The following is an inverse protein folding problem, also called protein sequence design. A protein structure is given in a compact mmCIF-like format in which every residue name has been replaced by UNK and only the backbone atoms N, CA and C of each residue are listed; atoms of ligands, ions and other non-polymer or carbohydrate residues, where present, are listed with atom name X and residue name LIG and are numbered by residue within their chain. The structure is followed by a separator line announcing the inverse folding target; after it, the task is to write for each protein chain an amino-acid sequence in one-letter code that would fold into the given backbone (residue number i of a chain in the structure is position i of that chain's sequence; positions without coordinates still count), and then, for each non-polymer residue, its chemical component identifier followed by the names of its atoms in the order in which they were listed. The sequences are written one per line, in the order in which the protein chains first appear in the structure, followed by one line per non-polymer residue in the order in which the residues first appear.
data_IF_481792301167
#
_entry.id   IF_481792301167
#
_cell.length_a   1.000
_cell.length_b   1.000
_cell.length_c   1.000
_cell.angle_alpha   90.00
_cell.angle_beta   90.00
_cell.angle_gamma   90.00
#
_symmetry.space_group_name_H-M   'P 1'
#
loop_
_entity.id
_entity.type
_entity.pdbx_description
1 polymer ?
#
# COMPACT_ATOMS: atom_id res chain seq x y z
N UNK A 1 13.50 -6.37 -17.23
CA UNK A 1 12.44 -5.79 -17.70
C UNK A 1 11.99 -5.48 -16.74
N UNK A 2 11.49 -4.54 -16.37
CA UNK A 2 11.02 -3.90 -15.23
C UNK A 2 8.88 -4.49 -15.33
N UNK A 3 8.83 -4.64 -14.30
CA UNK A 3 7.97 -4.27 -14.12
C UNK A 3 7.24 -3.85 -13.45
N UNK A 4 6.68 -2.73 -14.09
CA UNK A 4 5.89 -1.75 -13.49
C UNK A 4 5.05 -1.97 -12.90
N UNK A 5 5.04 -3.18 -11.63
CA UNK A 5 4.05 -3.33 -11.06
C UNK A 5 3.43 -2.54 -9.94
N UNK A 6 2.20 -1.81 -9.91
CA UNK A 6 2.10 -1.10 -9.65
C UNK A 6 0.68 -1.33 -8.68
N UNK A 7 1.06 -1.32 -7.46
CA UNK A 7 -0.46 -1.56 -6.17
C UNK A 7 -0.51 -0.26 -5.38
N UNK A 8 -1.49 -0.37 -4.81
CA UNK A 8 -2.62 0.40 -4.11
C UNK A 8 -2.81 -0.30 -2.98
N UNK A 9 -2.35 -0.64 -1.26
CA UNK A 9 -2.96 -1.05 -0.48
C UNK A 9 -3.30 -0.19 0.48
N UNK A 10 -4.46 -0.11 0.55
CA UNK A 10 -5.15 0.22 1.84
C UNK A 10 -5.50 -0.02 2.85
N UNK A 11 -4.94 0.46 4.61
CA UNK A 11 -5.62 0.27 5.39
C UNK A 11 -5.93 1.02 6.05
N UNK A 12 -7.61 0.82 6.63
CA UNK A 12 -7.71 1.85 8.25
C UNK A 12 -6.89 3.20 7.65
N UNK A 13 -7.38 3.75 6.82
CA UNK A 13 -6.96 5.34 6.88
C UNK A 13 -5.30 5.32 6.33
N UNK A 14 -5.01 4.54 5.95
CA UNK A 14 -3.43 4.03 5.49
C UNK A 14 -3.33 3.89 4.10
N UNK A 15 -2.67 4.64 3.40
CA UNK A 15 -2.74 4.27 1.58
C UNK A 15 -1.18 3.19 1.34
N UNK A 16 -0.86 2.33 0.75
CA UNK A 16 0.87 2.26 0.02
C UNK A 16 0.56 2.47 -1.72
N UNK A 17 1.22 3.09 -1.96
CA UNK A 17 1.28 3.34 -3.47
C UNK A 17 2.94 3.19 -3.96
N UNK A 18 3.01 3.14 -5.10
CA UNK A 18 4.80 3.30 -5.75
C UNK A 18 4.86 1.85 -5.01
N UNK A 19 6.20 1.63 -5.96
CA UNK A 19 7.25 0.49 -5.67
C UNK A 19 8.84 1.12 -5.27
N UNK A 20 9.39 0.37 -4.45
CA UNK A 20 10.68 0.73 -4.27
C UNK A 20 11.36 -0.18 -4.15
N UNK A 21 12.86 -0.24 -4.53
CA UNK A 21 13.79 -1.15 -5.31
C UNK A 21 13.57 -2.21 -3.64
N UNK A 22 14.03 -2.95 -4.19
CA UNK A 22 14.32 -4.10 -3.29
C UNK A 22 15.72 -4.30 -2.77
N UNK A 23 16.20 -3.70 -1.88
CA UNK A 23 17.49 -4.11 -1.66
C UNK A 23 17.59 -4.79 -0.76
N UNK A 24 18.52 -5.64 -1.15
CA UNK A 24 18.68 -6.75 -0.07
C UNK A 24 19.87 -6.97 0.75
N UNK A 25 19.19 -5.80 2.20
CA UNK A 25 20.09 -6.04 2.81
C UNK A 25 20.60 -6.89 4.32
N UNK A 26 19.05 -7.49 4.03
CA UNK A 26 19.42 -8.65 5.49
C UNK A 26 19.14 -9.78 4.72
N UNK A 27 18.20 -10.85 5.19
CA UNK A 27 18.24 -12.53 4.56
C UNK A 27 16.80 -11.89 4.19
N UNK A 28 17.06 -12.42 2.59
CA UNK A 28 15.99 -12.46 1.80
C UNK A 28 15.44 -13.74 2.04
N UNK A 29 14.13 -13.18 1.77
CA UNK A 29 12.86 -14.18 1.67
C UNK A 29 12.84 -14.78 0.38
N UNK A 30 12.47 -16.38 0.09
CA UNK A 30 13.01 -16.89 -0.81
C UNK A 30 11.55 -16.08 -1.91
N UNK A 31 12.38 -16.60 -3.19
CA UNK A 31 11.92 -15.84 -4.15
C UNK A 31 11.47 -13.97 -4.35
N UNK A 32 11.03 -13.58 -5.47
CA UNK A 32 11.29 -12.37 -5.42
C UNK A 32 9.83 -11.83 -4.74
N UNK A 33 10.51 -10.73 -4.55
CA UNK A 33 9.97 -9.59 -3.05
C UNK A 33 9.79 -8.25 -3.82
N UNK A 34 8.30 -7.34 -3.35
CA UNK A 34 8.69 -6.35 -3.91
C UNK A 34 8.56 -5.60 -2.04
N UNK A 35 8.96 -4.19 -2.11
CA UNK A 35 8.57 -3.40 -0.72
C UNK A 35 8.09 -2.07 -1.19
N UNK A 36 6.77 -1.55 -0.63
CA UNK A 36 5.75 -0.84 -0.93
C UNK A 36 5.74 -0.14 0.04
N UNK A 37 5.65 1.02 -0.04
CA UNK A 37 5.85 2.71 0.98
C UNK A 37 4.25 2.21 1.64
N UNK A 38 4.12 2.62 2.78
CA UNK A 38 3.02 2.80 3.40
C UNK A 38 2.37 4.29 3.89
N UNK A 39 1.66 5.09 3.71
CA UNK A 39 1.78 6.16 3.95
C UNK A 39 0.00 6.19 4.57
N UNK A 40 0.13 7.25 5.36
CA UNK A 40 -1.31 7.64 6.56
C UNK A 40 -1.51 8.76 5.59
N UNK A 41 -2.92 8.34 5.40
CA UNK A 41 -3.37 9.85 4.51
C UNK A 41 -3.92 11.19 5.32
N UNK A 42 -3.43 11.87 5.02
CA UNK A 42 -4.13 13.47 5.48
C UNK A 42 -3.95 14.23 4.39
N UNK A 43 -5.39 14.32 3.83
CA UNK A 43 -5.64 15.28 2.66
C UNK A 43 -5.20 16.91 3.12
N UNK A 44 -5.37 17.40 4.57
CA UNK A 44 -5.23 18.61 4.70
C UNK A 44 -3.23 18.91 5.23
N UNK A 45 -2.97 18.04 5.07
CA UNK A 45 -1.37 18.55 5.51
C UNK A 45 -0.46 17.65 4.65
N UNK A 46 -0.84 16.26 4.13
CA UNK A 46 -0.68 15.97 3.15
C UNK A 46 0.14 14.62 3.96
N UNK A 47 0.38 13.70 2.96
CA UNK A 47 0.30 12.43 3.84
C UNK A 47 1.51 11.61 4.42
N UNK A 48 1.53 11.08 5.25
CA UNK A 48 2.77 11.07 5.70
C UNK A 48 3.13 9.56 6.12
N UNK A 49 4.32 8.88 5.75
CA UNK A 49 5.00 7.96 5.74
C UNK A 49 5.20 7.00 7.08
N UNK A 50 4.76 5.62 6.89
CA UNK A 50 3.96 4.88 8.52
C UNK A 50 5.14 3.79 8.09
N UNK A 51 6.11 3.42 7.24
CA UNK A 51 6.41 1.94 7.19
C UNK A 51 6.42 1.51 5.53
N UNK A 52 6.41 0.15 5.62
CA UNK A 52 6.25 -0.45 4.33
C UNK A 52 5.57 -1.79 4.21
N UNK A 53 5.18 -2.54 3.07
CA UNK A 53 4.93 -3.63 3.42
C UNK A 53 5.19 -4.52 1.80
N UNK A 54 5.91 -6.17 2.83
CA UNK A 54 6.81 -6.22 1.80
C UNK A 54 5.93 -7.68 1.38
N UNK A 55 6.21 -7.76 -0.38
CA UNK A 55 5.17 -8.70 -1.16
C UNK A 55 5.84 -9.60 -1.11
N UNK A 56 5.83 -10.89 -0.98
CA UNK A 56 7.12 -11.83 -1.68
C UNK A 56 6.18 -13.33 -2.03
N UNK A 57 6.34 -13.92 -3.16
CA UNK A 57 5.96 -14.84 -3.71
C UNK A 57 6.43 -15.74 -3.08
N UNK A 58 5.40 -16.73 -2.46
CA UNK A 58 5.65 -18.40 -1.94
C UNK A 58 5.04 -19.27 -2.80
N UNK A 59 5.33 -20.76 -2.13
CA UNK A 59 4.56 -21.75 -2.89
C UNK A 59 2.79 -21.87 -2.61
N UNK A 60 2.62 -20.95 -1.32
CA UNK A 60 1.10 -21.01 -1.41
C UNK A 60 0.43 -19.75 -2.09
N UNK A 61 0.90 -18.84 -2.54
CA UNK A 61 0.84 -17.31 -2.84
C UNK A 61 1.61 -16.28 -2.73
N UNK A 62 0.87 -15.17 -2.15
CA UNK A 62 1.84 -13.98 -1.93
C UNK A 62 1.70 -13.68 -0.39
N UNK A 63 2.61 -13.19 -0.13
CA UNK A 63 3.20 -13.13 1.40
C UNK A 63 3.05 -11.86 1.30
N UNK A 64 2.34 -11.20 2.53
CA UNK A 64 2.65 -9.70 2.49
C UNK A 64 3.09 -9.77 4.26
N UNK A 65 4.15 -9.19 3.97
CA UNK A 65 4.98 -8.51 5.70
C UNK A 65 4.88 -7.20 5.58
N UNK A 66 3.67 -6.66 6.93
CA UNK A 66 4.19 -5.45 7.25
C UNK A 66 4.85 -5.01 8.47
N UNK A 67 5.69 -4.00 7.82
CA UNK A 67 6.26 -3.35 8.93
C UNK A 67 6.20 -1.60 9.11
N UNK A 68 4.56 -1.36 9.90
CA UNK A 68 4.76 -0.52 9.94
C UNK A 68 4.37 0.22 11.47
N UNK A 69 3.95 1.43 11.77
CA UNK A 69 4.48 2.34 12.91
C UNK A 69 3.88 3.34 12.69
N UNK A 70 3.07 4.07 14.27
CA UNK A 70 2.50 5.01 14.92
C UNK A 70 0.93 4.82 13.88
N UNK A 71 0.47 3.67 13.86
CA UNK A 71 -0.98 3.47 13.76
C UNK A 71 -1.72 3.35 15.05
N UNK A 72 -2.79 3.62 15.12
CA UNK A 72 -3.63 3.49 16.06
C UNK A 72 -4.09 1.96 16.46
N UNK A 73 -4.32 1.74 17.87
CA UNK A 73 -4.72 0.50 18.38
C UNK A 73 -5.75 0.03 17.81
N UNK A 74 -6.11 -0.94 17.52
CA UNK A 74 -7.78 -2.04 16.82
C UNK A 74 -7.02 -2.63 15.56
N UNK A 75 -8.63 -2.74 15.04
CA UNK A 75 -8.63 -4.03 13.96
C UNK A 75 -8.60 -2.76 13.02
N UNK A 76 -7.76 -2.70 11.87
CA UNK A 76 -7.72 -2.68 10.54
C UNK A 76 -8.04 -3.35 9.40
N UNK A 77 -8.66 -2.93 8.10
CA UNK A 77 -9.12 -3.61 7.13
C UNK A 77 -7.47 -3.71 6.35
N UNK A 78 -6.90 -4.28 5.66
CA UNK A 78 -6.33 -4.59 4.18
C UNK A 78 -6.81 -4.98 3.04
N UNK A 79 -6.79 -4.34 2.19
CA UNK A 79 -7.21 -4.08 0.78
C UNK A 79 -6.39 -3.52 -0.15
N UNK A 80 -6.48 -4.25 -1.57
CA UNK A 80 -5.91 -4.26 -2.77
C UNK A 80 -6.94 -2.81 -3.05
N UNK A 81 -6.35 -2.09 -4.15
CA UNK A 81 -7.23 -1.23 -4.67
C UNK A 81 -7.00 -1.38 -6.46
N UNK A 82 -8.12 -0.26 -6.98
CA UNK A 82 -7.91 -0.62 -8.65
C UNK A 82 -6.49 0.23 -9.18
N UNK A 83 -6.20 1.46 -8.73
CA UNK A 83 -5.05 2.38 -9.24
C UNK A 83 -4.46 2.68 -8.16
N UNK A 84 -3.13 3.04 -8.61
CA UNK A 84 -2.29 2.73 -7.45
C UNK A 84 -1.51 4.44 -7.40
N UNK A 85 -2.49 4.82 -6.38
CA UNK A 85 -2.87 6.10 -5.95
C UNK A 85 -2.87 6.50 -4.68
N UNK A 86 -2.56 7.24 -4.21
CA UNK A 86 -3.21 7.61 -2.61
C UNK A 86 -3.61 9.00 -2.71
N UNK A 87 -3.70 9.51 -4.06
CA UNK A 87 -3.87 11.16 -3.95
C UNK A 87 -5.40 10.95 -3.36
N UNK A 88 -6.02 12.34 -2.82
CA UNK A 88 -7.26 12.37 -2.54
C UNK A 88 -8.17 13.37 -3.70
N UNK A 89 -9.06 12.67 -4.04
CA UNK A 89 -9.94 13.61 -5.27
C UNK A 89 -11.69 14.11 -4.69
N UNK A 90 -12.22 15.04 -5.87
CA UNK A 90 -13.11 15.26 -4.99
C UNK A 90 -14.11 14.81 -5.12
N UNK A 91 -15.38 14.75 -3.94
CA UNK A 91 -16.67 13.91 -4.18
C UNK A 91 -17.30 14.14 -3.84
N UNK A 92 -18.46 15.05 -4.54
CA UNK A 92 -19.70 15.95 -3.66
C UNK A 92 -19.07 17.11 -3.59
N UNK A 93 -18.25 17.90 -3.69
CA UNK A 93 -17.84 18.74 -3.20
C UNK A 93 -17.03 19.01 -1.99
N UNK A 94 -16.48 17.23 -1.58
CA UNK A 94 -15.46 17.44 -0.57
C UNK A 94 -14.38 16.59 -0.96
N UNK A 95 -13.17 17.01 -0.56
CA UNK A 95 -11.85 16.59 -0.88
C UNK A 95 -11.86 15.16 -0.12
N UNK A 96 -12.06 13.99 -0.63
CA UNK A 96 -11.52 12.84 -0.16
C UNK A 96 -10.59 12.04 0.06
N UNK A 97 -10.14 11.39 1.59
CA UNK A 97 -8.66 10.83 1.01
C UNK A 97 -8.85 10.12 0.49
N UNK A 98 -7.81 9.41 -0.32
CA UNK A 98 -6.97 8.26 -0.89
C UNK A 98 -8.16 7.99 -2.06
N UNK A 99 -9.28 8.61 -2.58
CA UNK A 99 -10.42 8.47 -3.35
C UNK A 99 -10.09 8.02 -4.46
N UNK A 100 -8.35 8.43 -5.19
CA UNK A 100 -7.92 8.34 -6.58
C UNK A 100 -7.66 6.90 -6.14
N UNK A 101 -6.98 6.04 -5.76
CA UNK A 101 -7.07 4.62 -5.62
C UNK A 101 -8.32 3.73 -6.27
N UNK A 102 -9.57 4.37 -6.11
CA UNK A 102 -11.03 3.85 -6.99
C UNK A 102 -11.20 2.53 -5.89
N UNK A 103 -12.03 1.54 -6.35
CA UNK A 103 -12.64 0.71 -5.68
C UNK A 103 -11.95 -0.33 -4.98
N UNK A 104 -11.88 -1.31 -4.27
CA UNK A 104 -11.49 -2.31 -4.15
C UNK A 104 -11.10 -3.23 -5.30
N UNK A 105 -9.60 -3.89 -5.47
CA UNK A 105 -9.85 -4.87 -6.41
C UNK A 105 -10.31 -6.27 -6.05
N UNK A 106 -10.87 -6.32 -6.88
CA UNK A 106 -11.91 -7.84 -7.01
C UNK A 106 -12.43 -8.64 -8.03
N UNK A 107 -11.11 -9.66 -8.42
CA UNK A 107 -10.87 -10.09 -9.89
C UNK A 107 -12.03 -11.27 -9.65
N UNK A 108 -12.65 -11.70 -10.90
CA UNK A 108 -13.79 -12.97 -10.62
C UNK A 108 -13.01 -13.80 -11.72
#
# INVERSE_FOLDING_TARGET
MKMKTLLALAISGICAAGVANAHDHMAKPAGPSIEVKVQQLDPANGNKDVGTVTITESNYGLVFTPNLQGLAEGLHGFHIHENPSCDPKEKDGKLTAGLAAGGHWDPK
#
